data_IF_412529205652
#
_entry.id   IF_412529205652
#
_cell.length_a   1.000
_cell.length_b   1.000
_cell.length_c   1.000
_cell.angle_alpha   90.00
_cell.angle_beta   90.00
_cell.angle_gamma   90.00
#
_symmetry.space_group_name_H-M   'P 1'
#
loop_
_entity.id
_entity.type
_entity.pdbx_description
1 polymer ?
#
# COMPACT_ATOMS: atom_id res chain seq x y z
N UNK A 1 -18.92 38.92 -15.44
CA UNK A 1 -20.23 39.28 -13.78
C UNK A 1 -20.76 38.10 -13.50
N UNK A 2 -20.49 36.54 -13.77
CA UNK A 2 -20.93 35.26 -12.76
C UNK A 2 -20.31 35.24 -11.63
N UNK A 3 -19.11 35.50 -11.46
CA UNK A 3 -18.33 35.22 -10.00
C UNK A 3 -18.25 36.32 -8.97
N UNK A 4 -18.97 37.45 -8.99
CA UNK A 4 -19.60 38.39 -8.08
C UNK A 4 -21.08 37.95 -7.41
N UNK A 5 -21.96 37.45 -8.51
CA UNK A 5 -23.23 36.75 -8.20
C UNK A 5 -23.10 35.49 -7.45
N UNK A 6 -22.39 34.57 -7.74
CA UNK A 6 -21.59 33.26 -7.02
C UNK A 6 -20.82 33.57 -5.72
N UNK A 7 -20.32 34.57 -5.29
CA UNK A 7 -19.64 35.24 -4.34
C UNK A 7 -21.15 35.31 -2.99
N UNK A 8 -21.51 36.05 -3.53
CA UNK A 8 -22.61 36.42 -2.97
C UNK A 8 -23.65 34.99 -2.69
N UNK A 9 -24.17 34.21 -3.32
CA UNK A 9 -25.07 32.79 -3.45
C UNK A 9 -24.55 31.84 -2.99
N UNK A 10 -22.69 31.59 -2.96
CA UNK A 10 -22.00 30.33 -2.70
C UNK A 10 -21.10 31.12 -1.18
N UNK A 11 -21.33 31.90 -1.30
CA UNK A 11 -20.30 32.82 -0.16
C UNK A 11 -20.70 32.25 1.49
N UNK A 12 -22.04 31.97 1.96
CA UNK A 12 -22.32 31.12 3.34
C UNK A 12 -22.19 29.77 3.04
N UNK A 13 -22.48 29.14 1.83
CA UNK A 13 -21.87 27.43 1.32
C UNK A 13 -20.44 27.49 1.57
N UNK A 14 -19.30 28.17 1.34
CA UNK A 14 -18.01 28.17 1.67
C UNK A 14 -17.53 28.25 2.81
N UNK A 15 -18.37 29.32 3.70
CA UNK A 15 -18.16 30.04 5.07
C UNK A 15 -18.17 28.49 5.85
N UNK A 16 -19.80 27.68 5.48
CA UNK A 16 -19.94 26.84 6.30
C UNK A 16 -19.17 25.55 6.20
N UNK A 17 -18.42 25.09 4.81
CA UNK A 17 -17.05 24.02 4.71
C UNK A 17 -16.25 24.99 5.85
N UNK A 18 -15.32 25.69 5.86
CA UNK A 18 -14.38 26.58 6.48
C UNK A 18 -14.53 26.54 7.75
N UNK A 19 -15.88 26.72 8.48
CA UNK A 19 -16.28 25.96 10.10
C UNK A 19 -16.17 24.39 10.03
N UNK A 20 -16.60 23.84 9.20
CA UNK A 20 -16.23 22.28 9.32
C UNK A 20 -15.00 21.64 9.22
N UNK A 21 -13.86 22.62 8.17
CA UNK A 21 -12.69 22.22 8.22
C UNK A 21 -11.96 22.56 9.20
N UNK A 22 -12.22 23.73 9.85
CA UNK A 22 -11.66 24.45 10.94
C UNK A 22 -11.97 23.39 12.20
N UNK A 23 -13.04 22.92 12.59
CA UNK A 23 -13.77 22.09 13.24
C UNK A 23 -13.26 20.42 13.22
N UNK A 24 -12.95 20.21 12.23
CA UNK A 24 -12.55 18.50 11.77
C UNK A 24 -11.09 18.38 12.64
N UNK A 25 -11.98 17.36 14.04
CA UNK A 25 -10.88 16.47 14.79
C UNK A 25 -11.22 15.61 15.15
N UNK A 26 -10.17 14.68 14.60
CA UNK A 26 -10.37 12.84 14.85
C UNK A 26 -9.85 11.88 15.80
N UNK A 27 -10.10 11.10 15.76
CA UNK A 27 -9.42 10.05 16.50
C UNK A 27 -9.10 8.98 15.62
N UNK A 28 -9.87 8.49 14.76
CA UNK A 28 -9.74 7.41 13.67
C UNK A 28 -9.04 8.17 12.28
N UNK A 29 -7.96 7.24 11.61
CA UNK A 29 -8.19 7.73 10.11
C UNK A 29 -9.33 7.66 9.23
N UNK A 30 -10.35 6.51 9.75
CA UNK A 30 -11.11 6.51 8.65
C UNK A 30 -12.22 7.52 8.78
N UNK A 31 -12.31 8.28 9.82
CA UNK A 31 -13.49 9.50 10.02
C UNK A 31 -12.40 10.69 9.40
N UNK A 32 -11.07 10.81 8.96
CA UNK A 32 -10.71 11.49 8.04
C UNK A 32 -10.80 11.35 6.62
N UNK A 33 -10.99 9.69 6.02
CA UNK A 33 -11.04 9.74 4.79
C UNK A 33 -12.31 9.36 4.49
N UNK A 34 -13.51 9.43 5.29
CA UNK A 34 -14.67 9.50 5.28
C UNK A 34 -15.32 11.30 5.30
N UNK A 35 -14.39 12.26 6.32
CA UNK A 35 -14.42 13.57 5.87
C UNK A 35 -14.07 14.40 4.66
N UNK A 36 -12.95 13.54 4.18
CA UNK A 36 -12.32 14.06 3.03
C UNK A 36 -13.32 13.85 1.98
N UNK A 37 -13.51 12.37 1.94
CA UNK A 37 -14.81 12.00 0.51
C UNK A 37 -16.07 13.19 0.67
N UNK A 38 -16.24 13.14 1.67
CA UNK A 38 -17.67 14.07 2.05
C UNK A 38 -16.59 15.84 1.11
N UNK A 39 -15.98 16.06 1.87
CA UNK A 39 -15.63 17.55 1.84
C UNK A 39 -15.05 17.86 -0.25
N UNK A 40 -14.71 16.64 -0.80
CA UNK A 40 -14.23 16.80 -2.08
C UNK A 40 -15.82 16.62 -2.18
N UNK A 41 -16.71 16.06 -2.44
CA UNK A 41 -18.05 15.68 -2.44
C UNK A 41 -18.89 17.42 -2.81
N UNK A 42 -18.33 17.91 -1.72
CA UNK A 42 -18.93 19.17 -1.65
C UNK A 42 -18.27 20.29 -2.57
N UNK A 43 -17.09 20.29 -2.91
CA UNK A 43 -16.82 20.97 -3.54
C UNK A 43 -16.69 20.90 -5.05
N UNK A 44 -17.34 19.81 -5.29
CA UNK A 44 -16.80 19.64 -6.59
C UNK A 44 -18.15 20.72 -7.43
N UNK A 45 -19.06 21.01 -6.43
CA UNK A 45 -20.14 21.92 -6.94
C UNK A 45 -19.70 23.50 -6.92
N UNK A 46 -18.52 23.59 -7.17
CA UNK A 46 -17.73 24.48 -7.16
C UNK A 46 -16.77 24.94 -9.28
N UNK A 47 -17.25 25.91 -9.50
CA UNK A 47 -17.15 25.76 -11.43
C UNK A 47 -15.39 25.82 -11.03
N UNK A 48 -15.10 26.53 -10.40
CA UNK A 48 -13.01 26.48 -10.47
C UNK A 48 -12.94 26.15 -8.76
N UNK A 49 -12.70 25.55 -8.02
CA UNK A 49 -13.04 25.44 -6.62
C UNK A 49 -11.49 26.05 -6.27
N UNK A 50 -10.08 26.36 -6.72
CA UNK A 50 -9.02 26.72 -6.45
C UNK A 50 -9.28 28.50 -6.51
N UNK A 51 -9.69 28.83 -7.47
CA UNK A 51 -10.50 30.25 -7.95
C UNK A 51 -11.25 30.69 -6.78
N UNK A 52 -12.34 30.13 -6.63
CA UNK A 52 -13.37 30.75 -5.74
C UNK A 52 -12.65 30.51 -4.14
N UNK A 53 -12.29 29.24 -3.77
CA UNK A 53 -11.43 29.54 -2.68
C UNK A 53 -10.81 31.02 -2.09
N UNK A 54 -10.16 31.21 -3.09
CA UNK A 54 -8.58 32.83 -3.29
C UNK A 54 -9.91 33.51 -2.88
N UNK A 55 -10.72 33.66 -2.75
CA UNK A 55 -11.65 34.68 -1.99
C UNK A 55 -12.19 34.63 -0.66
N UNK A 56 -11.84 33.71 -0.09
CA UNK A 56 -12.45 33.35 1.51
C UNK A 56 -10.97 33.04 2.06
N UNK A 57 -11.25 33.33 3.49
CA UNK A 57 -10.12 32.74 4.56
C UNK A 57 -9.88 30.94 4.85
N UNK A 58 -10.28 30.03 3.36
CA UNK A 58 -10.16 28.67 3.34
C UNK A 58 -8.46 28.76 3.86
N UNK A 59 -9.00 27.55 5.08
CA UNK A 59 -7.98 26.44 5.67
C UNK A 59 -7.27 25.94 5.15
N UNK A 60 -6.63 26.47 4.07
CA UNK A 60 -5.85 25.42 2.74
C UNK A 60 -4.49 24.52 3.41
N UNK A 61 -3.82 24.70 3.99
CA UNK A 61 -2.81 23.89 5.17
C UNK A 61 -3.38 22.58 5.99
N UNK A 62 -4.67 22.99 6.45
CA UNK A 62 -5.66 22.12 7.35
C UNK A 62 -5.93 21.24 6.30
N UNK A 63 -6.80 21.38 5.00
CA UNK A 63 -7.40 20.53 4.09
C UNK A 63 -6.45 19.87 3.16
N UNK A 64 -5.68 20.38 3.19
CA UNK A 64 -4.32 19.54 2.26
C UNK A 64 -3.54 18.74 2.90
N UNK A 65 -3.49 18.73 4.21
CA UNK A 65 -2.87 17.84 5.37
C UNK A 65 -3.74 16.84 5.31
N UNK A 66 -5.33 17.51 5.82
CA UNK A 66 -6.02 15.84 5.84
C UNK A 66 -6.61 15.31 4.02
N UNK A 67 -6.08 15.72 3.62
CA UNK A 67 -6.55 15.03 2.07
C UNK A 67 -4.85 13.91 2.19
N UNK A 68 -4.18 14.94 2.34
CA UNK A 68 -2.88 13.97 2.67
C UNK A 68 -2.47 12.83 2.68
N UNK A 69 -3.41 12.58 3.93
CA UNK A 69 -3.52 12.11 5.40
C UNK A 69 -4.27 10.80 5.23
N UNK A 70 -5.50 11.18 4.53
CA UNK A 70 -6.82 10.42 3.91
C UNK A 70 -6.06 9.41 2.72
N UNK A 71 -5.54 10.30 1.83
CA UNK A 71 -4.79 9.71 0.16
C UNK A 71 -3.93 8.53 0.88
N UNK A 72 -3.38 9.17 1.55
CA UNK A 72 -1.89 8.38 1.82
C UNK A 72 -2.26 6.75 2.89
N UNK A 73 -3.51 7.08 3.49
CA UNK A 73 -4.01 6.23 4.34
C UNK A 73 -4.85 5.21 3.01
N UNK A 74 -5.74 5.64 2.58
CA UNK A 74 -6.63 4.92 1.64
C UNK A 74 -5.85 4.00 0.82
N UNK A 75 -5.02 4.87 -0.03
CA UNK A 75 -3.36 4.06 -0.96
C UNK A 75 -2.67 2.36 -0.25
N UNK A 76 -2.65 3.17 0.82
CA UNK A 76 -2.03 1.72 1.57
C UNK A 76 -2.52 1.01 2.16
N UNK A 77 -3.85 0.91 2.37
CA UNK A 77 -5.64 -0.30 2.73
C UNK A 77 -5.65 -0.32 1.51
N UNK A 78 -5.81 0.03 0.23
CA UNK A 78 -6.37 -0.77 -1.40
C UNK A 78 -4.84 -1.59 -1.04
N UNK A 79 -3.60 -1.20 -0.91
CA UNK A 79 -2.40 -2.38 -1.13
C UNK A 79 -2.56 -3.30 -0.46
N UNK A 80 -2.77 -2.88 0.87
CA UNK A 80 -3.34 -3.91 2.04
C UNK A 80 -4.01 -5.40 1.56
N UNK A 81 -5.33 -5.02 1.32
CA UNK A 81 -6.20 -5.38 0.44
C UNK A 81 -5.73 -6.39 -0.69
N UNK A 82 -5.21 -6.13 -1.57
CA UNK A 82 -4.67 -5.96 -2.56
C UNK A 82 -3.71 -7.86 -2.08
N UNK A 83 -3.15 -7.68 -1.50
CA UNK A 83 -2.27 -8.23 -0.74
C UNK A 83 -2.76 -9.39 -0.08
N UNK A 84 -3.65 -9.22 0.67
CA UNK A 84 -3.61 -9.76 2.02
C UNK A 84 -5.28 -11.15 1.40
N UNK A 85 -5.75 -10.32 0.40
CA UNK A 85 -6.90 -10.89 -0.65
C UNK A 85 -5.81 -11.26 -1.90
N UNK A 86 -4.84 -11.81 -2.03
CA UNK A 86 -4.20 -12.29 -3.04
C UNK A 86 -4.21 -13.78 -3.28
N UNK A 87 -4.92 -14.22 -4.22
CA UNK A 87 -4.91 -16.10 -4.30
C UNK A 87 -3.92 -16.59 -5.62
N UNK A 88 -3.29 -17.55 -5.34
CA UNK A 88 -2.84 -18.38 -6.25
C UNK A 88 -3.45 -18.95 -6.97
N UNK A 89 -4.00 -18.70 -8.16
CA UNK A 89 -4.72 -20.07 -8.97
C UNK A 89 -3.75 -21.18 -9.55
N UNK A 90 -3.82 -22.41 -9.25
CA UNK A 90 -3.11 -23.14 -9.62
C UNK A 90 -3.14 -23.60 -11.48
N UNK A 91 -4.43 -22.88 -12.34
CA UNK A 91 -4.70 -23.14 -13.17
C UNK A 91 -3.91 -22.05 -14.07
N UNK A 92 -3.23 -21.12 -13.50
CA UNK A 92 -2.50 -20.28 -14.71
C UNK A 92 -1.22 -20.70 -14.47
N UNK A 93 -0.31 -20.39 -15.82
CA UNK A 93 0.73 -21.11 -15.49
C UNK A 93 1.88 -20.15 -14.85
N UNK A 94 2.90 -20.97 -13.76
CA UNK A 94 3.77 -20.77 -12.82
C UNK A 94 4.05 -19.39 -13.11
N UNK A 95 4.79 -19.43 -14.89
CA UNK A 95 5.87 -17.92 -15.00
C UNK A 95 4.90 -17.08 -14.80
N UNK A 96 3.45 -16.65 -15.27
CA UNK A 96 2.60 -15.90 -15.21
C UNK A 96 2.17 -15.48 -13.63
N UNK A 97 1.78 -16.35 -12.53
CA UNK A 97 1.63 -16.18 -11.62
C UNK A 97 2.83 -15.74 -10.91
N UNK A 98 4.02 -16.29 -10.91
CA UNK A 98 5.43 -15.47 -10.21
C UNK A 98 5.61 -14.19 -10.38
N UNK A 99 5.76 -13.98 -11.90
CA UNK A 99 5.20 -12.92 -12.19
C UNK A 99 4.56 -11.34 -11.38
N UNK A 100 3.15 -11.99 -11.76
CA UNK A 100 2.36 -11.34 -10.76
C UNK A 100 2.48 -11.30 -9.04
N UNK A 101 3.24 -12.32 -8.46
CA UNK A 101 3.68 -11.98 -7.36
C UNK A 101 4.99 -11.01 -7.20
N UNK A 102 5.63 -11.29 -8.01
CA UNK A 102 6.80 -10.28 -8.18
C UNK A 102 6.45 -8.75 -7.90
N UNK A 103 5.78 -8.61 -9.09
CA UNK A 103 5.04 -7.18 -9.43
C UNK A 103 4.36 -6.70 -8.01
N UNK A 104 3.59 -7.92 -7.43
CA UNK A 104 3.03 -6.87 -6.08
C UNK A 104 3.71 -6.80 -5.25
N UNK A 105 4.82 -7.55 -4.67
CA UNK A 105 6.00 -7.49 -3.78
C UNK A 105 6.83 -5.87 -4.41
N UNK A 106 6.99 -5.68 -5.50
CA UNK A 106 7.58 -4.81 -5.74
C UNK A 106 6.53 -3.22 -5.58
N UNK A 107 5.43 -3.15 -6.17
CA UNK A 107 4.42 -2.29 -5.80
C UNK A 107 4.66 -1.96 -4.59
N UNK A 108 4.63 -3.18 -3.36
CA UNK A 108 4.33 -3.02 -1.79
C UNK A 108 5.54 -2.61 -1.71
N UNK A 109 6.84 -2.53 -1.53
CA UNK A 109 8.42 -1.76 -1.46
C UNK A 109 8.43 -0.51 -1.90
N UNK A 110 7.59 -0.16 -2.82
CA UNK A 110 7.64 1.42 -3.88
C UNK A 110 6.79 1.73 -2.61
N UNK A 111 5.30 1.72 -2.14
CA UNK A 111 4.74 2.59 -1.44
C UNK A 111 5.05 2.34 -0.17
N UNK A 112 5.59 1.36 0.58
CA UNK A 112 6.10 1.52 1.74
C UNK A 112 7.33 2.25 1.77
N UNK A 113 7.96 2.23 0.76
CA UNK A 113 9.23 3.11 1.03
C UNK A 113 8.83 4.69 0.70
N UNK A 114 7.90 4.93 -0.15
CA UNK A 114 7.15 6.32 -0.37
C UNK A 114 7.00 6.40 0.91
N UNK A 115 5.41 6.13 1.58
CA UNK A 115 5.31 6.82 2.74
C UNK A 115 6.22 7.26 3.85
N UNK A 116 7.29 5.70 3.93
CA UNK A 116 8.41 6.58 5.18
C UNK A 116 9.13 7.22 4.70
N UNK A 117 9.03 7.70 3.66
CA UNK A 117 10.66 8.95 3.43
C UNK A 117 9.89 9.78 4.12
N UNK A 118 8.64 10.13 3.71
CA UNK A 118 7.78 11.20 4.18
C UNK A 118 7.14 11.45 5.62
N UNK A 119 7.00 10.51 6.20
CA UNK A 119 6.05 10.10 7.14
C UNK A 119 6.56 10.91 8.40
N UNK A 120 7.93 11.57 8.68
CA UNK A 120 8.08 12.83 9.92
C UNK A 120 7.72 14.09 9.96
N UNK A 121 8.00 14.38 8.36
CA UNK A 121 7.04 15.73 7.68
C UNK A 121 5.71 15.64 7.92
N UNK A 122 4.62 14.52 7.44
CA UNK A 122 3.71 14.40 7.47
C UNK A 122 3.14 14.54 9.11
N UNK A 123 3.49 13.59 9.43
CA UNK A 123 3.12 13.49 11.35
C UNK A 123 3.48 14.65 11.94
N UNK A 124 4.29 15.99 11.53
CA UNK A 124 4.44 16.60 12.04
C UNK A 124 3.11 17.74 11.81
N UNK A 125 2.80 17.76 10.49
CA UNK A 125 1.36 19.32 9.79
C UNK A 125 0.50 18.29 10.63
N UNK A 126 0.03 17.03 10.80
CA UNK A 126 -0.75 16.47 11.12
C UNK A 126 -1.32 16.29 12.66
N UNK A 127 0.25 16.76 13.42
CA UNK A 127 -0.20 16.97 14.55
C UNK A 127 -0.59 18.53 15.07
N UNK A 128 -0.22 19.54 14.32
CA UNK A 128 -0.65 20.88 13.91
C UNK A 128 -2.47 20.92 14.03
N UNK A 129 -2.84 19.88 13.28
CA UNK A 129 -4.43 19.84 13.09
C UNK A 129 -5.05 18.65 14.25
N UNK A 130 -4.45 18.26 14.92
CA UNK A 130 -4.52 16.93 15.61
C UNK A 130 -5.43 15.74 14.58
N UNK A 131 -5.02 15.57 13.78
CA UNK A 131 -5.35 14.56 12.50
C UNK A 131 -4.25 13.20 13.15
N UNK A 132 -4.96 12.22 13.38
CA UNK A 132 -4.89 10.85 13.89
C UNK A 132 -3.03 10.74 13.05
N UNK A 133 -2.22 10.05 13.67
CA UNK A 133 -1.03 9.59 13.16
C UNK A 133 -0.31 8.20 13.55
N UNK A 134 -1.09 7.31 13.95
CA UNK A 134 -0.93 5.97 14.66
C UNK A 134 -1.06 5.37 13.34
N UNK A 135 -1.58 5.26 12.23
CA UNK A 135 -1.57 4.43 11.19
C UNK A 135 -0.67 4.20 10.17
N UNK A 136 0.42 5.48 10.63
CA UNK A 136 2.17 5.64 9.97
C UNK A 136 2.89 4.93 10.53
N UNK A 137 2.61 4.43 11.97
CA UNK A 137 3.51 3.64 12.69
C UNK A 137 3.62 2.36 12.30
N UNK A 138 4.98 2.08 12.89
CA UNK A 138 5.47 0.77 12.52
C UNK A 138 4.62 -0.81 12.72
N UNK A 139 3.89 -0.32 14.34
CA UNK A 139 2.76 -1.09 14.06
C UNK A 139 1.40 -1.36 13.64
N UNK A 140 1.72 0.57 12.54
CA UNK A 140 0.52 0.19 11.83
C UNK A 140 -0.52 -0.18 10.46
N UNK A 141 -0.83 0.19 9.86
CA UNK A 141 -0.97 -0.51 8.40
C UNK A 141 0.24 -1.03 7.86
N UNK A 142 1.45 -0.40 8.14
CA UNK A 142 2.62 -1.12 7.43
C UNK A 142 3.03 -2.43 8.38
N UNK A 143 2.84 -2.65 9.20
CA UNK A 143 2.99 -3.94 9.75
C UNK A 143 1.85 -5.38 9.20
N UNK A 144 0.80 -4.66 8.83
CA UNK A 144 -0.43 -5.47 8.15
C UNK A 144 0.34 -5.68 6.94
N UNK A 145 0.69 -4.75 6.39
CA UNK A 145 1.30 -4.95 4.42
C UNK A 145 2.85 -6.04 4.94
N UNK A 146 3.80 -5.65 5.73
CA UNK A 146 4.79 -6.67 6.23
C UNK A 146 3.92 -8.60 6.15
N UNK A 147 3.20 -8.03 7.20
CA UNK A 147 2.62 -9.43 7.20
C UNK A 147 1.92 -10.44 5.98
N UNK A 148 1.66 -9.39 5.29
CA UNK A 148 0.92 -10.21 4.11
C UNK A 148 1.79 -10.39 2.95
N UNK A 149 2.95 -9.73 2.91
CA UNK A 149 3.67 -9.89 1.65
C UNK A 149 4.92 -11.09 2.21
N UNK A 150 5.03 -11.44 3.63
CA UNK A 150 5.10 -13.41 3.75
C UNK A 150 4.69 -14.35 3.44
N UNK A 151 2.92 -14.24 3.44
CA UNK A 151 2.04 -15.05 2.88
C UNK A 151 2.05 -14.99 1.53
N UNK A 152 2.49 -13.78 0.82
CA UNK A 152 2.87 -13.99 -0.80
C UNK A 152 4.48 -14.48 -1.17
N UNK A 153 5.01 -14.19 0.24
CA UNK A 153 6.46 -15.42 -0.23
C UNK A 153 6.42 -16.68 -0.33
N UNK A 154 5.90 -17.25 0.65
CA UNK A 154 5.22 -18.78 0.70
C UNK A 154 4.38 -19.23 -0.13
N UNK A 155 3.52 -18.19 -0.86
CA UNK A 155 2.82 -18.68 -1.96
C UNK A 155 3.68 -19.09 -3.34
N UNK A 156 4.78 -17.97 -3.41
CA UNK A 156 5.70 -18.09 -4.76
C UNK A 156 6.53 -19.16 -4.22
N UNK A 157 7.27 -19.62 -3.36
CA UNK A 157 8.28 -20.55 -2.47
C UNK A 157 7.45 -21.81 -3.10
N UNK A 158 6.39 -22.05 -2.87
CA UNK A 158 5.47 -23.39 -3.22
C UNK A 158 5.14 -23.30 -4.64
N UNK A 159 4.68 -22.60 -5.59
CA UNK A 159 4.95 -22.43 -6.94
C UNK A 159 6.21 -23.00 -7.62
N UNK A 160 7.12 -22.45 -7.03
CA UNK A 160 8.59 -22.82 -7.30
C UNK A 160 9.06 -24.21 -7.04
N UNK A 161 8.72 -24.25 -6.22
CA UNK A 161 8.64 -26.31 -5.41
C UNK A 161 8.15 -27.25 -6.49
N UNK A 162 6.53 -26.80 -6.68
CA UNK A 162 6.13 -27.20 -7.19
C UNK A 162 6.29 -27.51 -8.97
N UNK A 163 6.78 -26.83 -9.48
CA UNK A 163 6.98 -26.59 -10.84
C UNK A 163 8.97 -27.32 -10.59
N UNK A 164 9.98 -27.27 -9.80
CA UNK A 164 10.64 -28.15 -9.74
C UNK A 164 10.45 -29.64 -9.69
N UNK A 165 9.33 -30.01 -8.86
CA UNK A 165 9.10 -31.54 -8.69
C UNK A 165 8.43 -31.75 -10.01
N UNK A 166 7.33 -31.11 -10.40
CA UNK A 166 7.29 -31.57 -11.61
C UNK A 166 7.97 -32.19 -12.92
N UNK A 167 8.57 -31.12 -13.23
CA UNK A 167 10.37 -31.51 -14.01
C UNK A 167 11.38 -32.24 -13.71
N UNK A 168 10.95 -33.30 -12.87
CA UNK A 168 12.05 -34.54 -12.29
C UNK A 168 12.80 -34.90 -13.87
N UNK A 169 13.51 -34.33 -14.32
CA UNK A 169 14.25 -34.47 -15.60
C UNK A 169 15.75 -34.46 -14.95
N UNK A 170 16.61 -36.02 -15.03
CA UNK A 170 18.02 -36.35 -14.73
C UNK A 170 18.66 -35.47 -15.07
N UNK A 171 18.69 -34.07 -15.99
CA UNK A 171 19.56 -33.06 -16.51
C UNK A 171 19.54 -31.95 -16.05
N UNK A 172 20.96 -31.25 -15.85
CA UNK A 172 20.68 -30.43 -15.37
C UNK A 172 20.21 -28.82 -16.26
N UNK A 173 18.82 -28.87 -16.24
CA UNK A 173 17.81 -27.48 -16.87
C UNK A 173 18.71 -26.29 -16.55
N UNK A 174 19.02 -25.43 -16.92
CA UNK A 174 19.44 -24.15 -16.85
C UNK A 174 18.32 -23.47 -16.01
N UNK A 175 17.21 -23.72 -17.29
CA UNK A 175 16.10 -23.12 -16.46
C UNK A 175 15.31 -23.08 -15.29
N UNK A 176 15.75 -24.66 -14.94
CA UNK A 176 15.18 -24.95 -13.75
C UNK A 176 16.13 -24.25 -12.31
N UNK A 177 17.45 -24.32 -12.86
CA UNK A 177 18.11 -23.47 -11.69
C UNK A 177 17.90 -22.06 -11.70
N UNK A 178 17.60 -21.25 -12.29
CA UNK A 178 17.40 -19.99 -12.92
C UNK A 178 16.16 -19.65 -11.99
N UNK A 179 14.63 -20.53 -11.76
CA UNK A 179 14.07 -20.43 -11.80
C UNK A 179 13.86 -20.31 -9.59
N UNK A 180 14.64 -21.53 -9.44
CA UNK A 180 15.32 -22.14 -8.21
C UNK A 180 16.17 -20.79 -7.37
N UNK A 181 17.04 -20.25 -8.50
CA UNK A 181 17.50 -18.54 -7.86
C UNK A 181 16.80 -17.92 -7.63
N UNK A 182 15.80 -17.57 -8.45
CA UNK A 182 15.24 -16.18 -8.61
C UNK A 182 13.71 -16.90 -7.11
N UNK A 183 13.63 -17.95 -6.75
CA UNK A 183 12.86 -18.24 -6.16
C UNK A 183 13.47 -17.68 -4.89
N UNK A 184 15.13 -18.84 -4.46
CA UNK A 184 15.75 -18.05 -3.07
C UNK A 184 15.44 -16.55 -2.97
N UNK A 185 16.00 -15.67 -4.10
CA UNK A 185 16.27 -14.25 -4.25
C UNK A 185 14.62 -13.63 -3.80
N UNK A 186 13.89 -13.59 -4.31
CA UNK A 186 12.62 -13.38 -4.18
C UNK A 186 12.20 -13.44 -2.19
N UNK A 187 12.49 -14.93 -1.96
CA UNK A 187 12.59 -15.32 -0.38
C UNK A 187 13.23 -14.59 0.17
N UNK A 188 14.48 -14.01 0.00
CA UNK A 188 15.49 -13.30 0.98
C UNK A 188 14.66 -11.65 0.59
N UNK A 189 14.44 -11.11 -0.39
CA UNK A 189 14.12 -10.12 -0.36
C UNK A 189 12.76 -9.43 0.53
N UNK A 190 11.64 -10.39 0.65
CA UNK A 190 10.65 -10.46 1.62
C UNK A 190 11.12 -10.50 2.97
N UNK A 191 11.83 -11.70 3.25
CA UNK A 191 12.23 -11.52 4.40
C UNK A 191 13.03 -10.38 4.96
N UNK A 192 13.72 -9.49 4.20
CA UNK A 192 14.74 -8.33 4.52
C UNK A 192 13.34 -7.03 4.76
N UNK A 193 12.33 -6.96 3.98
CA UNK A 193 11.56 -6.32 4.25
C UNK A 193 10.40 -6.51 4.82
N UNK A 194 10.06 -7.53 5.48
CA UNK A 194 8.99 -7.85 6.88
C UNK A 194 9.73 -7.90 8.02
N UNK A 195 10.78 -8.19 7.67
CA UNK A 195 11.66 -8.37 9.39
C UNK A 195 12.18 -9.80 9.45
N UNK A 196 11.46 -10.83 8.55
CA UNK A 196 11.35 -12.31 9.11
C UNK A 196 10.34 -13.23 8.61
N UNK A 197 10.28 -14.46 8.92
CA UNK A 197 8.82 -14.74 7.76
C UNK A 197 8.28 -16.00 9.52
N UNK A 198 7.19 -15.94 9.53
CA UNK A 198 6.60 -17.17 9.96
C UNK A 198 6.92 -18.75 10.02
N UNK A 199 6.64 -19.55 10.69
CA UNK A 199 6.88 -20.71 11.03
C UNK A 199 6.52 -21.41 9.54
N UNK A 200 5.44 -21.23 9.32
CA UNK A 200 5.18 -21.54 7.68
C UNK A 200 5.71 -21.43 6.31
N UNK A 201 5.95 -20.03 6.17
CA UNK A 201 6.97 -19.41 5.36
C UNK A 201 7.93 -19.47 5.54
N UNK A 202 8.52 -19.87 6.71
CA UNK A 202 9.96 -20.62 7.03
C UNK A 202 10.33 -21.88 6.68
N UNK A 203 8.79 -22.80 6.79
CA UNK A 203 8.74 -24.24 6.57
C UNK A 203 9.14 -24.05 4.79
N UNK A 204 8.56 -23.31 4.63
CA UNK A 204 8.32 -23.38 2.62
C UNK A 204 9.67 -22.91 2.27
N UNK A 205 10.59 -22.00 2.72
CA UNK A 205 11.94 -21.54 2.52
C UNK A 205 13.39 -22.70 2.44
N UNK A 206 12.42 -23.57 3.48
CA UNK A 206 13.73 -24.74 3.90
C UNK A 206 13.44 -25.87 2.93
N UNK A 207 12.06 -26.35 2.61
CA UNK A 207 12.24 -27.32 1.37
C UNK A 207 12.43 -26.47 -0.30
N UNK A 208 12.07 -25.02 -0.77
CA UNK A 208 12.87 -24.64 -1.26
C UNK A 208 14.99 -24.75 -1.11
N UNK A 209 15.16 -24.78 0.10
CA UNK A 209 16.74 -24.69 0.39
C UNK A 209 17.00 -26.46 0.11
N UNK A 210 16.48 -27.53 0.26
CA UNK A 210 16.05 -28.90 -0.03
C UNK A 210 16.33 -29.15 -1.40
N UNK A 211 15.69 -28.77 -2.05
CA UNK A 211 15.11 -28.82 -3.14
C UNK A 211 16.71 -27.91 -3.97
N UNK A 212 16.97 -26.78 -3.51
CA UNK A 212 18.82 -26.50 -4.14
C UNK A 212 19.97 -27.35 -3.83
N UNK A 213 20.30 -28.08 -2.70
CA UNK A 213 21.26 -28.53 -2.24
C UNK A 213 21.08 -30.35 -2.97
N UNK A 214 19.64 -30.52 -3.41
CA UNK A 214 19.43 -32.03 -3.91
C UNK A 214 20.14 -31.54 -5.37
N UNK A 215 20.05 -30.59 -6.21
CA UNK A 215 20.41 -30.81 -7.76
C UNK A 215 21.78 -30.29 -7.67
N UNK A 216 22.19 -29.53 -6.45
CA UNK A 216 23.91 -29.64 -6.57
C UNK A 216 24.55 -30.23 -6.18
N UNK A 217 24.42 -31.12 -6.16
CA UNK A 217 25.03 -32.82 -5.31
C UNK A 217 24.57 -33.98 -6.23
N UNK A 218 24.00 -33.81 -7.44
CA UNK A 218 23.75 -34.03 -8.67
C UNK A 218 24.48 -33.75 -10.15
#
# INVERSE_FOLDING_TARGET
MQIKADIETQGEFVNSLIREVNGAVYQDIEDVVAFVKWLDDELCYLVDERAVLKHFDWPEKKADTLREAAFGYRDLKKLEYEVSFYDDDPRIPSDIAMKKMVSLSEKMERSVSSILRTRDALMRHCREFQIPTDWMLDTGIISKIKFCSVKLAKKYMKRVALELQSKRTSEKDPALEYMLLQGVRFAFRIHQFAGGFDAETMHAFEELRNLAHIRCNT
#
